data_IF_902908183161
#
_entry.id   IF_902908183161
#
_cell.length_a   1.000
_cell.length_b   1.000
_cell.length_c   1.000
_cell.angle_alpha   90.00
_cell.angle_beta   90.00
_cell.angle_gamma   90.00
#
_symmetry.space_group_name_H-M   'P 1'
#
loop_
_entity.id
_entity.type
_entity.pdbx_description
1 polymer ?
#
# COMPACT_ATOMS: atom_id res chain seq x y z
N UNK A 1 -23.06 11.32 12.89
CA UNK A 1 -23.01 10.90 14.22
C UNK A 1 -22.12 9.79 14.77
N UNK A 2 -20.58 10.03 13.98
CA UNK A 2 -19.53 9.07 14.55
C UNK A 2 -18.38 9.96 14.42
N UNK A 3 -18.60 11.27 14.67
CA UNK A 3 -17.32 12.17 14.45
C UNK A 3 -17.21 12.77 16.37
N UNK A 4 -18.16 12.82 16.82
CA UNK A 4 -18.30 12.84 18.50
C UNK A 4 -17.52 12.21 19.73
N UNK A 5 -17.33 10.79 19.00
CA UNK A 5 -16.36 9.97 20.10
C UNK A 5 -14.89 10.14 20.23
N UNK A 6 -14.06 10.76 19.52
CA UNK A 6 -12.39 10.95 19.37
C UNK A 6 -12.04 11.89 19.64
N UNK A 7 -13.37 13.09 20.38
CA UNK A 7 -13.31 14.75 20.49
C UNK A 7 -13.09 14.60 22.38
N UNK A 8 -13.67 13.47 22.78
CA UNK A 8 -13.94 13.91 24.05
C UNK A 8 -12.59 13.66 25.03
N UNK A 9 -12.37 15.04 25.61
CA UNK A 9 -11.08 15.39 26.50
C UNK A 9 -10.10 14.41 27.38
N UNK A 10 -11.46 13.86 27.89
CA UNK A 10 -10.96 12.21 28.83
C UNK A 10 -10.69 10.90 27.95
N UNK A 11 -11.34 10.65 26.70
CA UNK A 11 -10.51 9.83 25.67
C UNK A 11 -8.93 10.21 25.11
N UNK A 12 -8.84 11.64 25.00
CA UNK A 12 -7.43 12.20 24.76
C UNK A 12 -6.80 11.89 26.28
N UNK A 13 -7.19 12.04 26.91
CA UNK A 13 -6.57 12.37 28.30
C UNK A 13 -6.02 11.06 28.80
N UNK A 14 -6.82 10.03 28.33
CA UNK A 14 -6.26 8.38 28.42
C UNK A 14 -5.44 7.57 27.14
N UNK A 15 -5.06 8.29 25.62
CA UNK A 15 -4.40 7.74 25.16
C UNK A 15 -2.88 8.74 25.69
N UNK A 16 -2.99 9.34 26.62
CA UNK A 16 -1.87 9.94 26.80
C UNK A 16 -0.83 9.10 27.58
N UNK A 17 -1.67 7.78 28.40
CA UNK A 17 -0.88 7.10 29.68
C UNK A 17 -0.21 6.32 28.58
N UNK A 18 1.31 6.30 29.18
CA UNK A 18 2.05 5.91 28.99
C UNK A 18 2.33 5.51 27.20
N UNK A 19 3.70 6.37 26.62
CA UNK A 19 3.81 6.47 25.65
C UNK A 19 5.22 5.13 25.85
N UNK A 20 5.14 4.31 26.26
CA UNK A 20 6.42 3.03 26.50
C UNK A 20 7.56 3.67 25.69
N UNK A 21 8.51 4.88 26.17
CA UNK A 21 9.50 5.17 25.53
C UNK A 21 10.58 4.60 25.07
N UNK A 22 11.61 4.06 24.06
CA UNK A 22 12.70 3.19 24.30
C UNK A 22 13.60 2.95 25.15
N UNK A 23 13.46 4.41 25.78
CA UNK A 23 14.77 4.79 26.67
C UNK A 23 13.97 3.75 28.10
N UNK A 24 12.88 3.49 28.49
CA UNK A 24 12.38 2.57 29.23
C UNK A 24 12.47 1.49 29.24
N UNK A 25 11.94 0.91 27.59
CA UNK A 25 12.70 -0.86 27.43
C UNK A 25 13.97 -0.87 27.49
N UNK A 26 14.90 0.08 27.30
CA UNK A 26 16.12 -0.17 27.09
C UNK A 26 17.00 -0.57 29.17
N UNK A 27 15.97 0.33 30.14
CA UNK A 27 16.40 0.33 30.97
C UNK A 27 15.91 -1.60 31.71
N UNK A 28 15.01 -2.12 30.39
CA UNK A 28 14.49 -2.96 31.30
C UNK A 28 15.97 -4.57 31.64
N UNK A 29 16.40 -4.91 32.75
CA UNK A 29 17.41 -5.90 32.57
C UNK A 29 16.85 -7.01 32.27
N UNK A 30 16.08 -7.29 32.20
CA UNK A 30 15.83 -8.86 31.10
C UNK A 30 16.07 -8.85 29.78
N UNK A 31 16.13 -7.29 28.93
CA UNK A 31 16.31 -7.25 27.89
C UNK A 31 17.66 -7.72 27.37
N UNK A 32 17.40 -8.51 26.22
CA UNK A 32 18.76 -9.39 25.51
C UNK A 32 19.42 -8.35 25.16
N UNK A 33 20.94 -8.75 25.46
CA UNK A 33 22.24 -7.84 25.28
C UNK A 33 22.40 -6.75 24.13
N UNK A 34 22.03 -8.31 22.73
CA UNK A 34 22.12 -8.13 21.49
C UNK A 34 20.63 -7.16 21.19
N UNK A 35 19.48 -7.20 22.00
CA UNK A 35 18.39 -6.52 21.43
C UNK A 35 18.70 -4.98 21.76
N UNK A 36 19.44 -4.81 23.09
CA UNK A 36 19.88 -4.00 23.63
C UNK A 36 20.88 -2.90 22.75
N UNK A 37 21.96 -3.72 22.22
CA UNK A 37 22.75 -2.77 21.25
C UNK A 37 22.04 -2.83 19.96
N UNK A 38 20.89 -2.92 19.31
CA UNK A 38 20.30 -2.83 17.97
C UNK A 38 19.68 -1.62 18.31
N UNK A 39 18.60 -1.66 19.56
CA UNK A 39 18.28 -0.70 20.06
C UNK A 39 18.63 0.66 20.41
N UNK A 40 19.85 1.00 20.90
CA UNK A 40 20.80 1.81 21.02
C UNK A 40 21.49 2.58 19.49
N UNK A 41 21.64 1.60 18.49
CA UNK A 41 21.88 2.05 17.16
C UNK A 41 20.48 2.58 16.80
N UNK A 42 19.19 2.03 16.70
CA UNK A 42 18.49 3.17 16.42
C UNK A 42 17.94 4.25 16.87
N UNK A 43 18.12 4.36 17.62
CA UNK A 43 17.92 5.58 18.77
C UNK A 43 19.52 6.67 18.50
N UNK A 44 20.24 6.05 18.32
CA UNK A 44 21.42 6.89 17.60
C UNK A 44 21.08 7.20 15.99
N UNK A 45 19.89 6.79 15.53
CA UNK A 45 19.88 7.07 13.75
C UNK A 45 21.12 6.44 13.17
N UNK A 46 21.28 5.46 13.66
CA UNK A 46 22.03 4.61 12.85
C UNK A 46 21.69 3.24 11.98
N UNK A 47 22.15 2.86 10.91
CA UNK A 47 20.86 1.84 10.40
C UNK A 47 21.90 0.86 10.61
N UNK A 48 20.53 -0.39 10.77
CA UNK A 48 20.66 -2.03 11.35
C UNK A 48 21.55 -2.56 10.18
N UNK A 49 22.10 -3.53 10.17
CA UNK A 49 22.38 -4.60 9.20
C UNK A 49 21.23 -5.57 8.78
N UNK A 50 21.20 -6.23 8.09
CA UNK A 50 19.95 -7.54 7.77
C UNK A 50 20.18 -8.44 8.91
N UNK A 51 21.40 -8.91 9.52
CA UNK A 51 21.43 -9.46 10.43
C UNK A 51 20.91 -9.22 11.63
N UNK A 52 21.52 -8.15 12.18
CA UNK A 52 20.28 -7.28 13.44
C UNK A 52 18.72 -7.40 13.35
N UNK A 53 18.63 -7.18 11.92
CA UNK A 53 17.28 -7.01 11.77
C UNK A 53 16.44 -8.66 11.91
N UNK A 54 17.29 -9.47 11.22
CA UNK A 54 17.03 -10.83 11.48
C UNK A 54 17.04 -11.26 13.36
N UNK A 55 17.81 -10.79 13.69
CA UNK A 55 17.44 -10.63 15.40
C UNK A 55 16.62 -10.16 15.76
N UNK A 56 16.44 -9.21 15.48
CA UNK A 56 14.96 -8.07 15.87
C UNK A 56 13.98 -9.21 15.66
N UNK A 57 13.49 -9.67 14.62
CA UNK A 57 12.51 -10.50 13.99
C UNK A 57 12.36 -11.63 14.54
N UNK A 58 13.88 -12.59 15.04
CA UNK A 58 13.78 -13.91 15.53
C UNK A 58 13.38 -13.72 17.11
N UNK A 59 13.73 -12.77 18.14
CA UNK A 59 13.86 -12.08 19.40
C UNK A 59 12.88 -11.20 20.12
N UNK A 60 12.61 -9.98 18.97
CA UNK A 60 12.21 -8.97 19.27
C UNK A 60 10.54 -9.00 19.80
N UNK A 61 10.43 -9.09 21.11
CA UNK A 61 8.88 -8.89 21.79
C UNK A 61 8.11 -7.81 20.51
N UNK A 62 6.69 -8.35 20.72
CA UNK A 62 5.85 -7.16 19.78
C UNK A 62 6.09 -6.03 20.35
N UNK A 63 6.16 -5.44 21.70
CA UNK A 63 5.65 -4.59 22.49
C UNK A 63 7.21 -3.60 21.91
N UNK A 64 8.38 -4.38 22.66
CA UNK A 64 9.99 -3.82 21.76
C UNK A 64 10.16 -3.41 20.80
N UNK A 65 9.32 -4.19 19.38
CA UNK A 65 9.52 -4.32 18.35
C UNK A 65 8.57 -2.35 17.45
N UNK A 66 7.45 -2.41 18.59
CA UNK A 66 6.46 -1.83 18.21
C UNK A 66 7.23 -0.45 18.68
N UNK A 67 7.89 -0.28 19.86
CA UNK A 67 8.38 1.09 20.66
C UNK A 67 9.03 1.34 19.85
N UNK A 68 10.29 0.76 19.07
CA UNK A 68 11.47 0.90 18.52
C UNK A 68 10.84 1.87 17.00
N UNK A 69 9.60 0.96 16.12
CA UNK A 69 9.54 1.58 15.41
C UNK A 69 8.23 2.87 15.34
N UNK A 70 7.42 3.00 16.42
CA UNK A 70 7.24 4.49 16.57
C UNK A 70 8.27 5.32 17.01
N UNK A 71 9.39 4.94 17.51
CA UNK A 71 10.58 6.18 17.88
C UNK A 71 11.07 6.65 16.11
N UNK A 72 10.71 5.75 15.26
CA UNK A 72 11.55 5.83 13.98
C UNK A 72 10.54 6.49 13.33
N UNK A 73 9.35 6.38 13.48
CA UNK A 73 8.17 6.84 12.87
C UNK A 73 8.19 8.70 13.36
N UNK A 74 7.80 8.53 14.59
CA UNK A 74 8.03 9.97 15.00
C UNK A 74 9.04 10.68 14.66
N UNK A 75 10.36 10.64 14.64
CA UNK A 75 11.41 10.98 14.44
C UNK A 75 11.19 11.11 13.07
N UNK A 76 10.65 10.69 12.18
CA UNK A 76 10.26 10.94 10.69
C UNK A 76 9.20 11.81 10.11
N UNK A 77 7.86 11.83 11.12
CA UNK A 77 6.22 12.40 10.94
C UNK A 77 5.73 13.23 11.41
N UNK A 78 6.72 13.13 13.26
CA UNK A 78 6.17 13.60 14.01
C UNK A 78 5.19 12.76 14.72
N UNK A 79 3.89 13.64 15.01
CA UNK A 79 2.41 13.09 15.45
C UNK A 79 1.29 13.11 14.15
N UNK A 80 1.91 13.16 12.94
CA UNK A 80 1.22 13.26 11.74
C UNK A 80 1.20 11.98 11.26
N UNK A 81 -0.34 11.78 11.15
CA UNK A 81 -0.82 10.44 10.52
C UNK A 81 -1.13 10.30 9.02
N UNK A 82 -0.73 9.87 7.56
CA UNK A 82 -1.00 10.05 6.64
C UNK A 82 -2.07 8.99 6.22
N UNK A 83 -2.90 9.43 5.48
CA UNK A 83 -3.69 8.50 4.89
C UNK A 83 -4.31 8.98 3.48
N UNK A 84 -4.45 8.44 2.76
CA UNK A 84 -5.22 7.86 0.92
C UNK A 84 -7.16 8.57 1.44
N UNK A 85 -7.66 9.20 0.66
CA UNK A 85 -9.07 8.70 0.44
C UNK A 85 -9.36 8.46 -1.18
N UNK A 86 -9.13 7.09 -1.22
CA UNK A 86 -9.20 6.36 -2.31
C UNK A 86 -10.48 6.08 -2.41
N UNK A 87 -10.70 5.57 -3.66
CA UNK A 87 -11.72 4.27 -4.63
C UNK A 87 -11.48 3.54 -5.53
N UNK A 88 -11.96 2.43 -6.12
CA UNK A 88 -11.15 1.46 -6.72
C UNK A 88 -12.41 1.48 -7.92
N UNK A 89 -11.32 0.94 -8.83
CA UNK A 89 -12.26 1.18 -10.32
C UNK A 89 -11.26 -0.88 -10.86
N UNK A 90 -12.07 -1.57 -10.66
CA UNK A 90 -12.08 -3.10 -11.02
C UNK A 90 -12.55 -3.68 -12.16
N UNK A 91 -11.50 -2.93 -13.54
CA UNK A 91 -11.99 -3.22 -14.57
C UNK A 91 -12.82 -4.72 -15.25
N UNK A 92 -12.42 -5.98 -14.89
CA UNK A 92 -12.88 -6.55 -14.80
C UNK A 92 -12.05 -8.08 -13.87
N UNK A 93 -13.09 -8.78 -13.18
CA UNK A 93 -12.66 -9.89 -12.61
C UNK A 93 -12.14 -11.20 -13.27
N UNK A 94 -12.41 -10.53 -15.22
CA UNK A 94 -11.58 -11.99 -15.67
C UNK A 94 -10.20 -12.29 -15.79
N UNK A 95 -9.54 -13.21 -15.85
CA UNK A 95 -8.24 -13.35 -15.99
C UNK A 95 -7.39 -14.57 -16.58
N UNK A 96 -6.59 -14.03 -16.90
CA UNK A 96 -5.50 -15.34 -17.93
C UNK A 96 -4.93 -16.02 -16.75
N UNK A 97 -4.46 -15.32 -16.18
CA UNK A 97 -4.03 -16.02 -14.78
C UNK A 97 -4.79 -17.14 -13.71
N UNK A 98 -3.69 -18.15 -13.15
CA UNK A 98 -4.76 -18.79 -11.68
C UNK A 98 -3.69 -18.62 -10.96
N UNK A 99 -3.35 -17.41 -10.19
CA UNK A 99 -3.25 -17.46 -8.76
C UNK A 99 -3.36 -17.63 -7.81
N UNK A 100 -3.11 -19.06 -7.16
CA UNK A 100 -3.62 -19.92 -6.23
C UNK A 100 -4.16 -18.95 -5.05
N UNK A 101 -3.90 -17.63 -4.86
CA UNK A 101 -4.11 -17.32 -3.62
C UNK A 101 -5.61 -15.89 -3.64
N UNK A 102 -5.35 -15.87 -4.96
CA UNK A 102 -7.04 -15.18 -5.80
C UNK A 102 -8.20 -15.45 -5.83
N UNK A 103 -8.48 -15.18 -4.42
CA UNK A 103 -10.49 -15.31 -4.72
C UNK A 103 -11.12 -15.03 -5.64
N UNK A 104 -10.76 -13.30 -6.34
CA UNK A 104 -11.38 -12.69 -6.67
C UNK A 104 -11.48 -13.08 -8.54
N UNK A 105 -10.29 -13.49 -8.99
CA UNK A 105 -10.48 -13.86 -10.27
C UNK A 105 -11.17 -14.91 -11.04
N UNK A 106 -11.74 -14.68 -12.09
CA UNK A 106 -12.67 -15.93 -13.28
C UNK A 106 -11.90 -16.03 -14.44
N UNK A 107 -11.49 -17.04 -14.68
CA UNK A 107 -11.12 -17.68 -15.81
C UNK A 107 -11.50 -17.16 -16.91
N UNK A 108 -11.04 -16.78 -17.96
CA UNK A 108 -11.79 -16.26 -19.18
C UNK A 108 -12.52 -17.46 -20.28
N UNK A 109 -12.35 -18.67 -19.88
CA UNK A 109 -13.13 -19.65 -20.16
C UNK A 109 -14.98 -19.51 -19.21
N UNK A 110 -14.76 -18.84 -18.07
CA UNK A 110 -16.15 -18.61 -17.22
C UNK A 110 -16.56 -17.61 -17.12
N UNK A 111 -16.30 -16.79 -18.18
CA UNK A 111 -16.86 -15.39 -18.77
C UNK A 111 -18.26 -15.44 -18.02
N UNK A 112 -19.17 -16.23 -17.93
CA UNK A 112 -20.59 -16.06 -17.60
C UNK A 112 -20.44 -15.31 -16.15
N UNK A 113 -19.26 -15.60 -15.21
CA UNK A 113 -19.30 -15.54 -14.13
C UNK A 113 -18.42 -14.39 -13.69
N UNK A 114 -18.43 -13.24 -14.57
CA UNK A 114 -17.58 -12.78 -14.89
C UNK A 114 -17.74 -11.43 -15.36
N UNK A 115 -17.56 -10.21 -14.96
CA UNK A 115 -17.42 -9.19 -15.62
C UNK A 115 -16.57 -8.52 -16.56
N UNK A 116 -16.58 -6.98 -17.44
CA UNK A 116 -15.95 -6.60 -17.76
C UNK A 116 -16.46 -5.01 -18.38
N UNK A 117 -16.03 -4.42 -17.48
CA UNK A 117 -16.33 -3.23 -17.43
C UNK A 117 -16.15 -2.50 -18.93
N UNK A 118 -16.82 -1.47 -19.55
CA UNK A 118 -16.74 -0.12 -20.78
C UNK A 118 -15.54 0.61 -20.46
N UNK A 119 -14.70 1.21 -20.94
CA UNK A 119 -14.28 2.49 -20.87
C UNK A 119 -15.35 3.47 -19.88
N UNK A 120 -16.22 3.56 -20.49
CA UNK A 120 -17.51 5.15 -19.68
C UNK A 120 -18.16 4.26 -18.57
N UNK A 121 -18.09 3.14 -18.53
CA UNK A 121 -18.94 2.74 -17.03
C UNK A 121 -17.29 2.96 -15.87
N UNK A 122 -16.52 2.70 -16.24
CA UNK A 122 -15.42 3.29 -15.45
C UNK A 122 -15.50 4.85 -15.33
N UNK A 123 -15.18 5.36 -16.57
CA UNK A 123 -15.22 6.80 -15.78
C UNK A 123 -16.44 7.30 -15.40
N UNK A 124 -17.50 6.73 -15.42
CA UNK A 124 -18.93 7.23 -14.68
C UNK A 124 -18.57 6.55 -13.66
N UNK A 125 -17.92 5.64 -12.85
CA UNK A 125 -17.49 5.42 -11.69
C UNK A 125 -16.26 7.07 -10.70
N UNK A 126 -15.37 7.66 -11.71
CA UNK A 126 -15.11 8.80 -11.23
C UNK A 126 -15.72 9.90 -11.12
N UNK A 127 -16.93 9.88 -12.66
CA UNK A 127 -17.67 11.23 -11.80
C UNK A 127 -18.14 10.93 -10.57
N UNK A 128 -19.19 9.96 -10.64
CA UNK A 128 -19.38 9.80 -9.75
C UNK A 128 -18.93 10.49 -7.70
N UNK A 129 -17.72 10.96 -8.25
CA UNK A 129 -16.41 11.13 -7.21
C UNK A 129 -16.74 12.57 -6.88
N UNK A 130 -17.07 13.35 -8.13
CA UNK A 130 -16.79 14.77 -7.98
C UNK A 130 -17.53 15.26 -7.02
N UNK A 131 -17.09 16.42 -6.30
CA UNK A 131 -17.27 17.09 -5.37
C UNK A 131 -17.02 16.61 -4.15
N UNK A 132 -16.52 15.38 -3.65
CA UNK A 132 -15.95 14.47 -2.74
C UNK A 132 -14.49 14.63 -2.75
N UNK A 133 -14.04 14.39 -1.80
CA UNK A 133 -12.53 14.83 -0.88
C UNK A 133 -12.10 13.24 -1.27
N UNK A 134 -11.98 12.87 -2.08
CA UNK A 134 -10.73 11.64 -2.72
C UNK A 134 -9.72 12.37 -3.43
N UNK A 135 -8.84 11.54 -2.94
CA UNK A 135 -7.07 12.15 -3.38
C UNK A 135 -6.56 11.05 -4.81
N UNK A 136 -7.41 9.50 -4.58
CA UNK A 136 -6.37 9.00 -4.97
C UNK A 136 -7.08 8.00 -5.91
N UNK A 137 -7.37 7.15 -7.30
CA UNK A 137 -8.35 6.23 -7.52
C UNK A 137 -7.25 5.05 -7.63
N UNK A 138 -7.87 3.71 -7.58
CA UNK A 138 -6.61 2.63 -7.33
C UNK A 138 -7.50 2.01 -8.90
N UNK A 139 -6.66 1.46 -9.46
CA UNK A 139 -7.25 0.91 -10.53
C UNK A 139 -6.34 -0.43 -10.71
N UNK A 140 -6.96 -1.63 -10.65
CA UNK A 140 -6.93 -3.00 -10.73
C UNK A 140 -7.61 -4.09 -11.12
N UNK A 141 -7.05 -5.07 -11.83
CA UNK A 141 -8.61 -5.84 -11.78
C UNK A 141 -7.27 -7.36 -12.64
N UNK A 142 -8.40 -7.94 -12.78
CA UNK A 142 -7.76 -9.44 -14.07
C UNK A 142 -7.31 -8.86 -14.75
N UNK A 143 -6.36 -10.06 -15.90
CA UNK A 143 -5.95 -9.35 -17.11
C UNK A 143 -6.38 -9.95 -17.62
N UNK A 144 -6.77 -9.13 -19.04
CA UNK A 144 -7.34 -9.87 -20.21
C UNK A 144 -7.09 -9.41 -21.75
N UNK A 145 -6.71 -10.00 -22.33
CA UNK A 145 -6.48 -9.39 -23.65
C UNK A 145 -6.59 -8.55 -24.24
N UNK A 146 -8.46 -7.96 -24.32
CA UNK A 146 -8.63 -6.64 -24.84
C UNK A 146 -8.48 -5.35 -24.21
N UNK A 147 -7.97 -5.39 -22.78
CA UNK A 147 -7.46 -4.58 -22.01
C UNK A 147 -5.83 -4.50 -22.12
N UNK A 148 -5.31 -3.61 -23.06
CA UNK A 148 -3.85 -3.57 -22.88
C UNK A 148 -3.61 -2.19 -22.88
N UNK A 149 -1.99 -1.89 -22.89
CA UNK A 149 -1.68 -0.99 -22.76
C UNK A 149 -2.08 1.08 -23.16
N UNK A 150 -2.76 0.29 -24.23
CA UNK A 150 -3.05 1.38 -25.37
C UNK A 150 -4.37 1.82 -24.63
N UNK A 151 -5.45 0.53 -24.40
CA UNK A 151 -6.20 1.05 -23.68
C UNK A 151 -6.53 1.56 -22.53
N UNK A 152 -5.61 1.24 -21.32
CA UNK A 152 -5.73 1.55 -20.41
C UNK A 152 -4.55 3.51 -20.07
N UNK A 153 -3.62 3.57 -21.38
CA UNK A 153 -3.36 4.89 -21.08
C UNK A 153 -4.32 5.92 -21.64
N UNK A 154 -5.00 5.55 -22.54
CA UNK A 154 -6.70 6.23 -23.06
C UNK A 154 -7.16 6.66 -21.67
N UNK A 155 -7.55 5.78 -21.35
CA UNK A 155 -8.83 5.86 -19.95
C UNK A 155 -7.66 7.05 -18.95
N UNK A 156 -6.00 6.30 -18.66
CA UNK A 156 -5.81 7.37 -17.18
C UNK A 156 -5.52 8.89 -18.34
N UNK A 157 -5.31 8.81 -19.22
CA UNK A 157 -5.23 10.34 -20.16
C UNK A 157 -6.93 11.02 -19.84
N UNK A 158 -8.20 10.13 -19.96
CA UNK A 158 -9.46 10.21 -19.65
C UNK A 158 -9.46 10.68 -18.45
N UNK A 159 -9.12 10.18 -17.36
CA UNK A 159 -9.13 10.17 -15.45
C UNK A 159 -8.48 11.65 -15.42
N UNK A 160 -7.71 11.58 -16.35
CA UNK A 160 -6.46 13.22 -15.85
C UNK A 160 -6.92 14.47 -16.38
N UNK A 161 -7.55 14.10 -17.76
CA UNK A 161 -7.99 15.42 -18.35
C UNK A 161 -9.34 16.14 -17.83
N UNK A 162 -10.41 14.86 -16.89
CA UNK A 162 -11.60 15.15 -15.91
C UNK A 162 -10.88 15.66 -14.76
N UNK A 163 -10.13 15.19 -14.05
CA UNK A 163 -9.65 14.95 -12.51
C UNK A 163 -8.18 15.59 -12.81
N UNK A 164 -7.32 16.81 -12.82
CA UNK A 164 -5.97 16.55 -12.78
C UNK A 164 -5.12 16.38 -11.67
N UNK A 165 -6.00 16.54 -10.68
CA UNK A 165 -5.31 16.34 -9.28
C UNK A 165 -5.56 14.90 -8.69
N UNK A 166 -6.31 14.24 -9.39
CA UNK A 166 -6.74 13.07 -8.75
C UNK A 166 -5.47 12.28 -9.24
N UNK A 167 -5.10 11.39 -7.80
CA UNK A 167 -3.74 11.10 -7.91
C UNK A 167 -4.13 9.30 -8.72
N UNK A 168 -3.37 8.79 -9.87
CA UNK A 168 -4.12 7.49 -10.12
C UNK A 168 -3.05 6.20 -9.58
N UNK A 169 -3.96 5.34 -8.95
CA UNK A 169 -2.62 4.31 -8.58
C UNK A 169 -3.22 2.87 -9.69
N UNK A 170 -1.94 2.59 -10.30
CA UNK A 170 -2.62 1.43 -11.33
C UNK A 170 -0.86 0.92 -11.80
N UNK A 171 -1.24 -0.02 -11.86
CA UNK A 171 -1.37 -1.30 -11.50
C UNK A 171 -0.27 -2.21 -10.90
N UNK A 172 -0.67 -3.57 -10.91
CA UNK A 172 0.25 -4.62 -10.26
C UNK A 172 1.65 -4.92 -11.13
N UNK A 173 2.83 -4.99 -10.81
CA UNK A 173 4.23 -5.72 -11.77
C UNK A 173 3.54 -7.05 -12.75
N UNK A 174 2.52 -7.79 -12.36
CA UNK A 174 2.09 -8.73 -13.32
C UNK A 174 1.11 -8.42 -14.30
N UNK A 175 0.13 -6.81 -14.53
CA UNK A 175 -0.39 -6.54 -15.09
C UNK A 175 0.57 -5.56 -15.95
N UNK A 176 1.05 -5.16 -15.29
CA UNK A 176 2.24 -4.15 -16.28
C UNK A 176 3.39 -5.05 -17.12
N UNK A 177 3.79 -6.27 -16.82
CA UNK A 177 4.18 -7.29 -17.56
C UNK A 177 3.57 -7.95 -18.57
N UNK A 178 2.21 -8.25 -18.61
CA UNK A 178 1.32 -8.77 -19.80
C UNK A 178 1.06 -7.68 -20.54
N UNK A 179 0.93 -6.25 -20.03
CA UNK A 179 0.27 -5.08 -20.94
C UNK A 179 1.79 -5.20 -22.06
N UNK A 180 3.11 -5.32 -21.55
CA UNK A 180 4.32 -4.85 -21.93
C UNK A 180 4.40 -5.75 -23.07
N UNK A 181 4.50 -7.15 -22.30
CA UNK A 181 4.82 -8.58 -23.71
C UNK A 181 3.83 -8.13 -24.50
N UNK A 182 2.14 -7.80 -23.86
CA UNK A 182 1.24 -8.17 -25.25
C UNK A 182 1.35 -6.87 -26.62
N UNK A 183 1.85 -5.68 -25.98
CA UNK A 183 2.33 -3.97 -27.01
C UNK A 183 3.86 -4.48 -27.53
N UNK A 184 4.38 -5.87 -26.76
CA UNK A 184 5.95 -5.88 -27.53
C UNK A 184 6.81 -4.72 -27.05
N UNK A 185 6.35 -3.78 -26.48
CA UNK A 185 7.06 -2.39 -25.61
C UNK A 185 8.35 -3.05 -24.18
N UNK A 186 9.58 -2.86 -24.71
CA UNK A 186 10.41 -3.14 -23.52
C UNK A 186 10.63 -1.71 -22.54
N UNK A 187 9.81 -2.31 -21.30
CA UNK A 187 10.16 -1.39 -20.34
C UNK A 187 11.88 -1.33 -19.53
N UNK A 188 12.46 -0.78 -19.78
CA UNK A 188 13.77 -0.68 -18.95
C UNK A 188 14.05 -0.37 -17.48
N UNK A 189 12.70 0.23 -17.08
CA UNK A 189 13.22 0.31 -15.74
C UNK A 189 12.29 -0.75 -14.78
N UNK A 190 11.01 -1.49 -15.13
CA UNK A 190 10.59 -2.58 -14.67
C UNK A 190 11.56 -3.81 -14.71
N UNK A 191 12.39 -4.24 -15.87
CA UNK A 191 13.62 -4.96 -15.77
C UNK A 191 14.62 -4.89 -14.95
N UNK A 192 15.12 -3.67 -14.82
CA UNK A 192 15.72 -3.61 -13.60
C UNK A 192 15.33 -3.87 -12.15
N UNK A 193 14.19 -3.67 -11.83
CA UNK A 193 13.38 -4.65 -10.58
C UNK A 193 13.95 -5.63 -10.30
N UNK A 194 13.42 -6.37 -11.44
CA UNK A 194 13.49 -7.82 -11.29
C UNK A 194 14.79 -8.47 -11.58
N UNK A 195 15.70 -7.51 -12.04
CA UNK A 195 17.28 -8.08 -11.92
C UNK A 195 18.14 -8.25 -10.48
N UNK A 196 17.18 -7.93 -9.57
CA UNK A 196 17.87 -6.97 -8.18
C UNK A 196 17.34 -7.93 -6.51
N UNK A 197 17.05 -9.48 -7.50
CA UNK A 197 16.41 -10.28 -6.14
C UNK A 197 17.41 -12.15 -6.99
#
# INVERSE_FOLDING_TARGET
MIETCFTHPQFLKRMQTAVITPDVILQDPRLDENLRHIAQKVLNQQRITVQEGITLYEKGEPGFLGSLANYVREQKHGNNTYFNRNFHIEPTNLCVYTCKFCSYSRLIKQREEGWIMTEEEMLNIVRSYDGKPVTEVHLVGGVIPQMGLHFFASLISKIKAHRPSLHVKAFTPVEYYYMFKKAKVRDRKSTRLNSSH
#
